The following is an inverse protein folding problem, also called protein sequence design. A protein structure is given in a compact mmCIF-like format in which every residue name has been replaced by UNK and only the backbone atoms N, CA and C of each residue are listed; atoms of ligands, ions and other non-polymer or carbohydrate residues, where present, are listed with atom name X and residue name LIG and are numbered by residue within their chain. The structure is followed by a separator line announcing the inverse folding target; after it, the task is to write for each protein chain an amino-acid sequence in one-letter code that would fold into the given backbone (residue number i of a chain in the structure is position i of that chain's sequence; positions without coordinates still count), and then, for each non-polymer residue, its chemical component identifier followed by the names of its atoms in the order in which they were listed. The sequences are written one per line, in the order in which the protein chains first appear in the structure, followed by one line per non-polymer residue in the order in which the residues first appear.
data_IF_459610102240
#
_entry.id   IF_459610102240
#
_cell.length_a   1.000
_cell.length_b   1.000
_cell.length_c   1.000
_cell.angle_alpha   90.00
_cell.angle_beta   90.00
_cell.angle_gamma   90.00
#
_symmetry.space_group_name_H-M   'P 1'
#
loop_
_entity.id
_entity.type
_entity.pdbx_description
1 polymer ?
#
# COMPACT_ATOMS: atom_id res chain seq x y z
N UNK A 1 -10.77 42.24 -7.37
CA UNK A 1 -10.03 41.27 -8.09
C UNK A 1 -9.70 40.10 -7.03
N UNK A 2 -10.97 39.13 -6.81
CA UNK A 2 -10.53 37.67 -5.47
C UNK A 2 -11.39 36.96 -6.32
N UNK A 3 -12.38 37.15 -7.36
CA UNK A 3 -13.78 36.42 -7.29
C UNK A 3 -12.72 35.16 -8.77
N UNK A 4 -12.32 35.58 -9.16
CA UNK A 4 -11.31 34.77 -10.56
C UNK A 4 -10.46 33.77 -9.87
N UNK A 5 -9.95 33.48 -8.77
CA UNK A 5 -8.49 32.96 -8.57
C UNK A 5 -9.81 31.77 -7.60
N UNK A 6 -10.94 31.93 -6.81
CA UNK A 6 -11.26 30.92 -6.59
C UNK A 6 -12.00 30.27 -7.30
N UNK A 7 -12.61 30.57 -8.83
CA UNK A 7 -12.98 29.73 -9.73
C UNK A 7 -12.22 29.20 -10.37
N UNK A 8 -10.62 29.80 -11.01
CA UNK A 8 -9.63 28.95 -10.51
C UNK A 8 -9.12 28.07 -10.21
N UNK A 9 -9.14 28.08 -8.91
CA UNK A 9 -9.07 26.92 -7.53
C UNK A 9 -9.79 26.18 -7.78
N UNK A 10 -11.35 25.99 -7.88
CA UNK A 10 -12.17 25.00 -8.05
C UNK A 10 -12.43 24.15 -9.13
N UNK A 11 -11.78 24.80 -10.44
CA UNK A 11 -11.40 24.22 -11.80
C UNK A 11 -10.43 23.19 -11.88
N UNK A 12 -8.97 24.06 -11.19
CA UNK A 12 -8.19 23.28 -10.63
C UNK A 12 -8.24 21.42 -10.33
N UNK A 13 -8.51 22.05 -9.05
CA UNK A 13 -9.14 20.94 -8.07
C UNK A 13 -10.16 19.88 -8.57
N UNK A 14 -11.11 20.32 -9.58
CA UNK A 14 -12.20 19.40 -10.39
C UNK A 14 -11.27 19.26 -11.67
N UNK A 15 -10.58 19.46 -12.40
CA UNK A 15 -9.67 18.73 -13.18
C UNK A 15 -9.07 17.57 -12.96
N UNK A 16 -8.26 18.04 -11.81
CA UNK A 16 -7.20 17.07 -11.23
C UNK A 16 -8.21 15.73 -10.77
N UNK A 17 -9.10 15.75 -10.36
CA UNK A 17 -9.93 15.03 -9.59
C UNK A 17 -10.91 14.06 -10.80
N UNK A 18 -10.44 15.00 -11.93
CA UNK A 18 -11.31 13.97 -13.59
C UNK A 18 -10.13 13.22 -13.79
N UNK A 19 -8.98 13.91 -14.07
CA UNK A 19 -8.08 13.94 -14.94
C UNK A 19 -7.28 12.48 -13.81
N UNK A 20 -7.37 12.19 -12.59
CA UNK A 20 -7.76 10.81 -11.81
C UNK A 20 -8.41 9.78 -11.97
N UNK A 21 -8.75 9.08 -13.33
CA UNK A 21 -8.93 8.30 -13.46
C UNK A 21 -8.66 6.52 -13.20
N UNK A 22 -9.20 5.86 -12.49
CA UNK A 22 -8.66 4.37 -11.76
C UNK A 22 -7.61 3.86 -11.49
N UNK A 23 -6.14 4.68 -12.25
CA UNK A 23 -5.25 4.15 -12.17
C UNK A 23 -4.71 4.31 -10.75
N UNK A 24 -4.41 5.61 -10.40
CA UNK A 24 -4.67 6.09 -8.68
C UNK A 24 -4.69 4.81 -7.81
N UNK A 25 -6.34 3.88 -8.22
CA UNK A 25 -6.49 2.76 -7.29
C UNK A 25 -5.99 1.66 -7.23
N UNK A 26 -5.35 1.88 -8.75
CA UNK A 26 -4.47 0.36 -9.12
C UNK A 26 -3.26 0.61 -8.35
N UNK A 27 -2.40 2.02 -8.58
CA UNK A 27 -1.23 2.11 -8.13
C UNK A 27 -1.08 2.13 -6.86
N UNK A 28 -2.16 2.53 -5.80
CA UNK A 28 -2.13 2.86 -4.44
C UNK A 28 -2.11 1.62 -3.71
N UNK A 29 -3.04 0.55 -4.45
CA UNK A 29 -3.06 -1.21 -4.35
C UNK A 29 -1.81 -2.12 -4.88
N UNK A 30 -0.88 -1.52 -5.57
CA UNK A 30 0.19 -2.19 -6.39
C UNK A 30 0.79 -1.78 -5.23
N UNK A 31 1.31 -0.52 -4.66
CA UNK A 31 2.36 -0.15 -3.91
C UNK A 31 2.13 -0.45 -2.57
N UNK A 32 0.93 -1.00 -2.48
CA UNK A 32 0.48 -1.74 -1.11
C UNK A 32 0.90 -2.82 -1.34
N UNK A 33 0.71 -3.39 -1.90
CA UNK A 33 1.36 -5.13 -2.37
C UNK A 33 2.64 -5.66 -2.78
N UNK A 34 3.26 -4.35 -3.14
CA UNK A 34 4.82 -4.11 -2.80
C UNK A 34 5.42 -4.32 -2.12
N UNK A 35 4.77 -2.78 -1.22
CA UNK A 35 5.50 -2.19 0.61
C UNK A 35 4.61 -3.05 1.11
N UNK A 36 3.97 -4.06 1.64
CA UNK A 36 3.61 -4.75 2.28
C UNK A 36 4.91 -6.28 1.86
N UNK A 37 5.84 -6.47 2.82
CA UNK A 37 6.93 -7.13 2.78
C UNK A 37 6.09 -8.50 3.08
N UNK A 38 6.46 -9.74 2.57
CA UNK A 38 5.90 -11.06 2.53
C UNK A 38 5.81 -11.50 3.95
N UNK A 39 4.94 -11.38 4.22
CA UNK A 39 4.67 -12.21 5.78
C UNK A 39 5.33 -13.50 6.16
N UNK A 40 5.81 -14.51 4.57
CA UNK A 40 7.16 -15.31 4.39
C UNK A 40 8.10 -15.04 4.91
N UNK A 41 8.64 -13.92 4.29
CA UNK A 41 9.57 -13.47 4.51
C UNK A 41 10.01 -13.30 6.40
N UNK A 42 8.93 -12.25 6.73
CA UNK A 42 9.41 -11.98 8.48
C UNK A 42 9.33 -13.22 8.88
N UNK A 43 8.72 -14.74 8.68
CA UNK A 43 9.01 -15.74 9.20
C UNK A 43 9.79 -16.85 9.13
N UNK A 44 10.43 -16.67 8.08
CA UNK A 44 11.61 -17.08 7.36
C UNK A 44 13.00 -16.99 9.01
N UNK A 45 12.92 -18.54 9.14
CA UNK A 45 14.15 -18.68 10.28
C UNK A 45 13.50 -18.88 11.42
N UNK A 46 12.35 -18.45 12.07
CA UNK A 46 11.95 -18.47 13.43
C UNK A 46 10.70 -19.68 13.14
N UNK A 47 10.08 -20.09 11.95
CA UNK A 47 8.82 -21.50 11.88
C UNK A 47 9.66 -22.38 11.78
N UNK A 48 11.20 -22.68 10.84
CA UNK A 48 11.61 -23.65 11.06
C UNK A 48 12.32 -24.17 11.86
N UNK A 49 12.97 -23.07 12.65
CA UNK A 49 13.52 -22.98 13.94
C UNK A 49 12.45 -23.46 15.22
N UNK A 50 11.47 -22.64 15.22
CA UNK A 50 10.34 -23.29 16.17
C UNK A 50 10.00 -24.87 15.84
N UNK A 51 10.02 -25.10 14.54
CA UNK A 51 9.45 -26.36 14.29
C UNK A 51 10.27 -27.76 14.21
N UNK A 52 11.69 -27.35 14.58
CA UNK A 52 13.03 -28.10 14.82
C UNK A 52 12.61 -28.08 16.25
N UNK A 53 12.37 -26.94 17.09
CA UNK A 53 12.30 -27.23 18.56
C UNK A 53 11.25 -28.12 19.16
N UNK A 54 9.71 -28.13 18.53
CA UNK A 54 9.10 -28.63 19.08
C UNK A 54 9.45 -30.47 18.67
N UNK A 55 9.91 -30.83 17.71
CA UNK A 55 10.15 -32.31 17.27
C UNK A 55 10.80 -32.89 18.39
N UNK A 56 12.37 -31.77 18.89
CA UNK A 56 12.72 -31.71 19.75
C UNK A 56 12.36 -32.07 21.12
N UNK A 57 11.27 -31.68 21.23
CA UNK A 57 10.41 -31.39 22.45
C UNK A 57 9.54 -33.15 22.70
N UNK A 58 9.34 -33.38 21.57
CA UNK A 58 8.59 -34.46 21.36
C UNK A 58 9.32 -35.78 21.51
N UNK A 59 10.95 -35.92 21.66
CA UNK A 59 11.19 -37.23 21.60
C UNK A 59 11.62 -36.88 23.15
#
# INVERSE_FOLDING_TARGET
MKTNDYVKYMTQQFVKYIDTPRDERKERKEVRKETKTPVSQQWFGILPYGFRLWLKRKK
#
